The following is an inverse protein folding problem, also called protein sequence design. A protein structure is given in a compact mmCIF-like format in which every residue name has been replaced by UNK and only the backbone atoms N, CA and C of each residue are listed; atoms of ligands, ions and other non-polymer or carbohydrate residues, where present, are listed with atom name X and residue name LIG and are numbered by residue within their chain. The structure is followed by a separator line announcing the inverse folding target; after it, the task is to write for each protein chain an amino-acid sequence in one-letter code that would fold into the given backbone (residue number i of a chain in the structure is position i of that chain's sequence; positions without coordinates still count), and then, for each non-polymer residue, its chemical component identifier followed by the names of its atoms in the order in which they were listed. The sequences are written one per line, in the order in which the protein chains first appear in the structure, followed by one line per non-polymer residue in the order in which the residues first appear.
data_IF_047171064114
#
_entry.id   IF_047171064114
#
_cell.length_a   1.000
_cell.length_b   1.000
_cell.length_c   1.000
_cell.angle_alpha   90.00
_cell.angle_beta   90.00
_cell.angle_gamma   90.00
#
_symmetry.space_group_name_H-M   'P 1'
#
loop_
_entity.id
_entity.type
_entity.pdbx_description
1 polymer ?
#
# COMPACT_ATOMS: atom_id res chain seq x y z
N UNK A 1 -1.21 -11.81 -15.86
CA UNK A 1 -1.98 -12.13 -14.75
C UNK A 1 -1.22 -11.25 -13.52
N UNK A 2 -2.72 -11.13 -12.98
CA UNK A 2 -2.30 -9.91 -11.91
C UNK A 2 -1.81 -10.39 -10.77
N UNK A 3 -0.92 -9.87 -10.11
CA UNK A 3 -0.35 -10.57 -8.34
C UNK A 3 -1.30 -11.05 -7.77
N UNK A 4 -1.90 -11.79 -6.98
CA UNK A 4 -2.40 -12.14 -6.03
C UNK A 4 -1.77 -13.26 -5.22
N UNK A 5 -1.83 -12.36 -3.38
CA UNK A 5 -0.37 -12.71 -2.44
C UNK A 5 -1.10 -13.01 -1.31
N UNK A 6 -2.38 -13.75 -1.73
CA UNK A 6 -3.10 -14.43 -0.40
C UNK A 6 -2.62 -13.70 0.94
N UNK A 7 -2.46 -14.76 1.75
CA UNK A 7 -1.77 -14.19 3.23
C UNK A 7 -0.54 -14.82 3.17
N UNK A 8 0.38 -14.50 2.01
CA UNK A 8 2.01 -15.09 2.53
C UNK A 8 2.51 -13.94 2.98
N UNK A 9 3.21 -14.02 3.93
CA UNK A 9 3.55 -13.25 4.95
C UNK A 9 4.74 -11.82 3.61
N UNK A 10 5.36 -10.67 4.16
CA UNK A 10 5.27 -9.40 3.40
C UNK A 10 6.69 -9.28 3.77
N UNK A 11 7.44 -9.96 5.50
CA UNK A 11 8.26 -9.74 5.94
C UNK A 11 8.96 -11.10 6.18
N UNK A 12 10.76 -10.99 6.38
CA UNK A 12 11.53 -11.93 6.45
C UNK A 12 11.52 -12.55 8.17
N UNK A 13 11.29 -13.49 8.66
CA UNK A 13 11.25 -14.41 9.44
C UNK A 13 12.12 -14.27 10.46
N UNK A 14 12.41 -13.80 11.71
CA UNK A 14 13.98 -13.79 12.49
C UNK A 14 14.57 -15.57 12.43
N UNK A 15 13.63 -17.02 12.24
CA UNK A 15 13.83 -17.68 12.86
C UNK A 15 14.27 -18.01 11.26
N UNK A 16 14.16 -17.28 10.39
CA UNK A 16 15.05 -18.11 8.78
C UNK A 16 16.48 -17.58 8.56
N UNK A 17 16.81 -16.44 9.25
CA UNK A 17 17.99 -15.82 9.21
C UNK A 17 19.01 -16.24 10.15
N UNK A 18 18.39 -16.80 11.59
CA UNK A 18 18.86 -17.43 12.73
C UNK A 18 19.96 -18.69 12.03
N UNK A 19 19.48 -19.52 11.28
CA UNK A 19 19.72 -20.92 10.17
C UNK A 19 20.94 -20.30 9.67
N UNK A 20 20.66 -18.99 9.26
CA UNK A 20 22.22 -18.69 7.96
C UNK A 20 23.69 -17.69 9.22
N UNK A 21 23.09 -17.16 10.35
CA UNK A 21 24.05 -16.16 11.07
C UNK A 21 24.47 -16.78 12.54
N UNK A 22 23.86 -17.96 13.00
CA UNK A 22 25.00 -18.74 14.18
C UNK A 22 26.46 -18.43 13.82
N UNK A 23 27.07 -17.88 13.27
CA UNK A 23 28.68 -17.55 12.90
C UNK A 23 28.78 -16.12 13.06
N UNK A 24 27.71 -15.11 13.35
CA UNK A 24 27.95 -13.93 13.57
C UNK A 24 26.75 -13.22 14.91
N UNK A 25 27.88 -12.06 15.71
CA UNK A 25 26.88 -11.55 17.01
C UNK A 25 26.18 -10.63 16.19
N UNK A 26 25.16 -10.39 16.16
CA UNK A 26 24.26 -9.56 15.23
C UNK A 26 22.87 -9.73 15.51
N UNK A 27 21.84 -9.64 16.90
CA UNK A 27 20.76 -9.67 16.69
C UNK A 27 19.72 -9.09 15.40
N UNK A 28 19.65 -10.00 14.69
CA UNK A 28 18.73 -9.50 13.35
C UNK A 28 17.37 -8.87 13.40
N UNK A 29 16.87 -9.32 15.08
CA UNK A 29 15.54 -8.00 14.85
C UNK A 29 15.48 -6.92 15.24
N UNK A 30 16.88 -6.14 14.98
CA UNK A 30 17.24 -5.25 15.06
C UNK A 30 17.16 -4.28 13.71
N UNK A 31 17.21 -5.40 12.53
CA UNK A 31 17.56 -4.96 11.42
C UNK A 31 16.51 -4.85 10.43
N UNK A 32 14.79 -5.52 10.98
CA UNK A 32 14.11 -5.74 10.37
C UNK A 32 13.05 -4.87 10.94
N UNK A 33 11.44 -4.22 9.86
CA UNK A 33 11.10 -3.53 10.74
C UNK A 33 9.63 -3.95 11.60
N UNK A 34 9.21 -5.65 11.35
CA UNK A 34 8.86 -6.21 11.93
C UNK A 34 8.22 -5.85 13.46
N UNK A 35 9.31 -5.73 14.12
CA UNK A 35 8.97 -5.04 15.62
C UNK A 35 8.62 -4.23 15.36
N UNK A 36 8.38 -2.85 14.72
CA UNK A 36 7.31 -1.87 14.44
C UNK A 36 6.32 -1.68 14.39
N UNK A 37 5.95 -3.04 13.78
CA UNK A 37 4.60 -3.59 13.67
C UNK A 37 3.50 -3.95 15.32
N UNK A 38 5.00 -4.62 16.22
CA UNK A 38 4.09 -4.87 17.38
C UNK A 38 4.14 -4.06 17.96
N UNK A 39 5.04 -2.90 17.89
CA UNK A 39 5.11 -1.48 19.09
C UNK A 39 3.80 -0.80 18.72
N UNK A 40 3.17 -0.94 17.07
CA UNK A 40 2.25 -0.25 17.06
C UNK A 40 0.97 -0.66 17.17
N UNK A 41 1.15 -2.28 17.55
CA UNK A 41 0.03 -3.02 17.52
C UNK A 41 -1.01 -3.75 16.39
N UNK A 42 -0.26 -3.47 15.29
CA UNK A 42 -0.79 -4.40 14.00
C UNK A 42 -0.52 -6.04 13.85
N UNK A 43 -1.24 -6.04 13.32
CA UNK A 43 -1.14 -7.90 12.93
C UNK A 43 0.57 -7.77 11.71
N UNK A 44 1.33 -8.90 12.62
CA UNK A 44 2.23 -9.27 11.29
C UNK A 44 1.55 -9.75 10.17
N UNK A 45 0.55 -10.81 10.58
CA UNK A 45 -0.09 -11.71 9.55
C UNK A 45 -0.79 -10.89 9.21
N UNK A 46 -1.37 -10.59 7.56
CA UNK A 46 -2.29 -10.01 7.16
C UNK A 46 -3.33 -10.79 6.71
N UNK A 47 -4.52 -10.44 6.86
CA UNK A 47 -6.30 -10.64 6.48
C UNK A 47 -6.23 -10.87 4.61
N UNK A 48 -7.14 -11.91 4.30
CA UNK A 48 -7.40 -11.30 3.03
C UNK A 48 -8.63 -12.41 2.56
N UNK A 49 -9.39 -11.64 2.17
CA UNK A 49 -10.65 -12.43 1.20
C UNK A 49 -10.41 -12.84 0.24
N UNK A 50 -9.09 -12.81 -0.85
CA UNK A 50 -8.54 -13.22 -1.63
C UNK A 50 -7.65 -14.30 -0.91
N UNK A 51 -8.36 -15.75 -1.03
CA UNK A 51 -6.81 -17.07 -0.80
C UNK A 51 -5.94 -17.33 -1.54
N UNK A 52 -6.21 -17.29 -3.39
CA UNK A 52 -5.10 -17.31 -4.41
C UNK A 52 -4.20 -16.79 -4.21
N UNK A 53 -3.14 -17.65 -4.33
CA UNK A 53 -1.58 -17.25 -4.59
C UNK A 53 -1.28 -17.56 -6.09
N UNK A 54 -0.54 -16.63 -6.95
CA UNK A 54 0.09 -17.01 -7.93
C UNK A 54 1.44 -16.94 -7.87
N UNK A 55 1.80 -16.96 -9.39
CA UNK A 55 3.50 -16.88 -9.17
C UNK A 55 4.01 -14.97 -9.53
N UNK A 56 3.08 -14.27 -9.57
CA UNK A 56 3.24 -12.90 -9.56
C UNK A 56 3.08 -12.43 -8.44
N UNK A 57 2.35 -13.51 -7.56
CA UNK A 57 2.19 -13.16 -6.35
C UNK A 57 3.28 -13.25 -5.45
N UNK A 58 3.76 -14.93 -5.95
CA UNK A 58 5.33 -14.63 -4.80
C UNK A 58 6.49 -13.89 -5.32
N UNK A 59 6.56 -13.63 -6.06
CA UNK A 59 7.36 -12.27 -6.68
C UNK A 59 7.03 -11.38 -6.05
N UNK A 60 5.55 -10.62 -5.84
CA UNK A 60 5.18 -9.39 -5.06
C UNK A 60 6.14 -9.76 -3.45
N UNK A 61 5.34 -10.56 -3.21
CA UNK A 61 6.07 -10.91 -1.74
C UNK A 61 7.79 -11.13 -1.51
N UNK A 62 8.15 -11.35 -2.51
CA UNK A 62 9.91 -11.49 -2.46
C UNK A 62 10.23 -10.04 -2.83
N UNK A 63 9.63 -9.19 -3.50
CA UNK A 63 10.37 -8.00 -3.53
C UNK A 63 9.59 -7.11 -2.31
N UNK A 64 8.94 -7.52 -1.69
CA UNK A 64 8.50 -6.77 -0.69
C UNK A 64 9.47 -7.18 0.97
N UNK A 65 9.72 -8.49 0.88
CA UNK A 65 10.57 -8.99 1.98
C UNK A 65 12.25 -7.97 1.76
N UNK A 66 12.58 -8.42 0.27
CA UNK A 66 14.00 -7.64 0.11
C UNK A 66 14.26 -6.21 0.15
N UNK A 67 13.24 -5.87 -0.01
CA UNK A 67 13.10 -3.95 0.24
C UNK A 67 12.54 -3.29 1.58
N UNK A 68 12.22 -4.08 2.36
CA UNK A 68 11.73 -4.47 3.81
C UNK A 68 9.99 -2.88 3.86
N UNK A 69 9.42 -3.53 2.81
CA UNK A 69 7.85 -3.13 2.52
C UNK A 69 7.15 -4.04 3.20
N UNK A 70 5.95 -3.55 2.87
CA UNK A 70 4.85 -3.96 3.98
C UNK A 70 3.69 -3.38 3.09
N UNK A 71 2.91 -4.96 2.89
CA UNK A 71 1.45 -4.23 2.20
C UNK A 71 0.67 -3.94 3.10
N UNK A 72 -0.25 -3.15 2.94
CA UNK A 72 -1.18 -2.56 4.25
C UNK A 72 -2.32 -3.26 4.07
N UNK A 73 -2.58 -3.73 3.01
CA UNK A 73 -3.93 -4.03 2.51
C UNK A 73 -4.36 -5.60 3.84
N UNK A 74 -5.12 -5.67 4.76
CA UNK A 74 -5.44 -6.51 5.89
C UNK A 74 -5.33 -6.35 6.69
N UNK A 75 -4.03 -5.29 7.00
CA UNK A 75 -3.52 -4.65 8.14
C UNK A 75 -4.45 -3.49 9.09
N UNK A 76 -4.26 -2.52 8.21
CA UNK A 76 -5.06 -0.96 8.90
C UNK A 76 -6.06 -1.19 9.25
N UNK A 77 -6.46 -0.12 9.47
CA UNK A 77 -8.20 0.24 9.80
C UNK A 77 -8.86 0.80 8.81
N UNK A 78 -9.97 -0.14 9.01
CA UNK A 78 -11.08 -0.30 8.10
C UNK A 78 -10.61 -0.84 6.71
N UNK A 79 -9.79 -1.57 6.72
CA UNK A 79 -9.39 -2.85 5.87
C UNK A 79 -8.65 -4.43 6.53
N UNK A 80 -9.28 -4.15 7.84
CA UNK A 80 -8.40 -5.31 8.72
C UNK A 80 -9.16 -6.71 8.50
N UNK A 81 -10.48 -6.61 7.63
CA UNK A 81 -10.74 -8.06 6.83
C UNK A 81 -10.17 -8.64 5.56
N UNK A 82 -9.46 -7.17 4.86
CA UNK A 82 -8.63 -7.73 3.48
C UNK A 82 -10.02 -7.68 2.64
N UNK A 83 -10.42 -6.53 2.49
CA UNK A 83 -11.22 -6.87 1.02
C UNK A 83 -10.72 -6.77 -0.09
N UNK A 84 -11.81 -7.69 -1.25
CA UNK A 84 -11.22 -7.78 -2.32
C UNK A 84 -11.02 -6.58 -2.87
N UNK A 85 -10.24 -5.83 -3.82
CA UNK A 85 -10.19 -4.92 -4.63
C UNK A 85 -10.52 -4.61 -5.92
N UNK A 86 -10.83 -6.03 -6.42
CA UNK A 86 -11.38 -6.02 -8.04
C UNK A 86 -13.17 -7.04 -7.62
N UNK A 87 -14.32 -6.44 -8.48
CA UNK A 87 -15.74 -6.69 -8.63
C UNK A 87 -15.66 -7.64 -7.95
N UNK A 88 -15.56 -8.19 -6.69
CA UNK A 88 -15.74 -9.13 -5.70
C UNK A 88 -15.01 -10.40 -6.69
N UNK A 89 -13.64 -10.28 -6.59
CA UNK A 89 -13.14 -11.20 -6.94
C UNK A 89 -11.57 -11.61 -6.66
N UNK A 90 -10.61 -10.34 -6.32
CA UNK A 90 -9.67 -10.62 -6.10
C UNK A 90 -9.07 -9.51 -5.92
N UNK A 91 -7.57 -9.37 -4.80
CA UNK A 91 -6.84 -8.35 -4.02
C UNK A 91 -5.88 -8.66 -5.46
N UNK A 92 -6.16 -7.62 -5.59
CA UNK A 92 -4.78 -7.36 -6.80
C UNK A 92 -4.36 -5.65 -6.85
N UNK A 93 -5.23 -4.72 -6.03
CA UNK A 93 -4.43 -3.16 -6.01
C UNK A 93 -3.83 -3.34 -4.65
N UNK A 94 -2.89 -2.89 -4.46
CA UNK A 94 -1.94 -2.82 -3.12
C UNK A 94 -1.54 -1.53 -2.79
N UNK A 95 -1.89 -1.29 -1.94
CA UNK A 95 -1.32 -0.14 -0.92
C UNK A 95 0.27 -0.80 -0.27
N UNK A 96 1.48 -0.19 -0.82
CA UNK A 96 2.47 -0.86 -0.17
C UNK A 96 3.62 0.36 0.36
N UNK A 97 4.28 -0.30 1.29
CA UNK A 97 5.24 0.99 1.99
C UNK A 97 6.10 0.57 3.01
N UNK A 98 6.76 1.51 3.50
CA UNK A 98 7.49 1.26 4.83
C UNK A 98 6.90 1.22 5.65
N UNK A 99 7.48 0.40 6.97
CA UNK A 99 7.43 0.94 8.62
C UNK A 99 7.14 1.84 8.78
N UNK A 100 7.81 2.67 8.40
CA UNK A 100 7.86 4.56 8.67
C UNK A 100 6.38 5.07 8.06
N UNK A 101 5.69 4.61 7.23
CA UNK A 101 4.81 5.06 6.57
C UNK A 101 3.73 4.74 7.23
N UNK A 102 3.45 3.43 7.89
CA UNK A 102 2.53 2.86 8.44
C UNK A 102 2.56 3.70 9.86
N UNK A 103 3.52 4.40 10.74
CA UNK A 103 3.47 5.15 11.38
C UNK A 103 2.77 6.50 11.33
N UNK A 104 2.35 7.34 10.27
CA UNK A 104 1.51 7.54 9.59
C UNK A 104 0.36 7.62 9.16
N UNK A 105 -0.08 6.26 8.67
CA UNK A 105 -1.50 6.03 8.26
C UNK A 105 -2.26 5.81 9.02
N UNK A 106 -3.38 6.65 9.15
CA UNK A 106 -4.90 6.69 9.98
C UNK A 106 -5.44 5.40 9.62
N UNK A 107 -5.79 5.85 8.28
CA UNK A 107 -6.98 4.60 8.08
C UNK A 107 -6.72 3.70 6.11
N UNK A 108 -7.21 3.11 5.98
CA UNK A 108 -7.29 2.31 4.36
C UNK A 108 -8.36 2.21 4.67
N UNK A 109 -8.98 2.35 2.96
CA UNK A 109 -10.40 2.44 2.97
C UNK A 109 -10.35 1.42 1.10
N UNK A 110 -11.14 0.39 1.22
CA UNK A 110 -11.83 -0.41 0.02
C UNK A 110 -13.08 0.03 -0.18
N UNK A 111 -13.51 1.06 -1.34
CA UNK A 111 -15.26 1.32 -1.58
C UNK A 111 -15.50 0.23 -2.51
N UNK A 112 -16.89 0.35 -2.07
CA UNK A 112 -17.69 -0.63 -3.07
C UNK A 112 -17.39 -0.59 -4.60
N UNK A 113 -17.17 -1.67 -5.27
CA UNK A 113 -17.13 -1.36 -6.39
C UNK A 113 -18.20 -0.30 -6.90
N UNK A 114 -18.14 0.36 -7.87
CA UNK A 114 -18.65 1.26 -8.58
C UNK A 114 -18.51 1.30 -10.46
N UNK A 115 -19.33 0.54 -11.05
CA UNK A 115 -19.29 0.53 -12.64
C UNK A 115 -19.27 2.06 -13.39
N UNK A 116 -19.61 3.44 -12.40
CA UNK A 116 -19.32 4.77 -13.57
C UNK A 116 -17.90 5.19 -12.88
N UNK A 117 -16.70 4.40 -12.02
CA UNK A 117 -15.76 4.89 -11.90
C UNK A 117 -14.58 3.66 -12.49
N UNK A 118 -15.25 2.09 -12.35
CA UNK A 118 -14.38 1.31 -13.43
C UNK A 118 -15.34 0.57 -14.03
N UNK A 119 -14.51 -0.78 -14.74
CA UNK A 119 -14.92 -1.67 -15.12
C UNK A 119 -14.84 -3.07 -14.38
N UNK A 120 -13.69 -3.12 -12.92
CA UNK A 120 -13.01 -4.16 -12.82
C UNK A 120 -12.40 -3.68 -11.18
N UNK A 121 -12.13 -2.34 -11.06
CA UNK A 121 -11.47 -2.03 -10.14
C UNK A 121 -12.37 -1.27 -8.69
N UNK A 122 -12.18 -1.47 -7.32
CA UNK A 122 -12.18 -0.70 -6.16
C UNK A 122 -11.92 0.54 -6.71
N UNK A 123 -12.04 1.50 -5.46
CA UNK A 123 -11.29 2.49 -5.25
C UNK A 123 -10.50 2.30 -4.11
N UNK A 124 -9.51 2.35 -3.89
CA UNK A 124 -8.54 2.60 -2.75
C UNK A 124 -8.42 4.08 -2.18
N UNK A 125 -8.55 4.74 -0.87
CA UNK A 125 -8.20 5.58 0.15
C UNK A 125 -6.89 5.51 0.99
N UNK A 126 -6.10 5.86 1.03
CA UNK A 126 -5.16 6.12 2.28
C UNK A 126 -5.23 7.71 3.15
N UNK A 127 -5.42 7.68 4.36
CA UNK A 127 -5.56 8.51 4.92
C UNK A 127 -3.98 8.76 5.59
N UNK A 128 -3.78 9.94 5.35
CA UNK A 128 -2.09 10.21 6.18
C UNK A 128 -2.71 11.01 7.54
N UNK A 129 -2.04 10.81 8.28
CA UNK A 129 -1.42 12.00 9.85
C UNK A 129 -0.59 12.43 9.37
N UNK A 130 -0.23 14.12 9.05
CA UNK A 130 0.68 14.48 9.27
C UNK A 130 0.22 15.73 10.32
N UNK A 131 1.76 15.52 11.43
CA UNK A 131 1.93 16.54 12.13
C UNK A 131 2.31 17.93 11.63
N UNK A 132 1.48 19.06 11.50
CA UNK A 132 1.43 20.03 11.29
C UNK A 132 2.45 20.98 11.96
N UNK A 133 3.53 20.75 12.10
CA UNK A 133 4.88 21.24 12.86
C UNK A 133 5.24 22.33 12.27
N UNK A 134 4.61 22.96 10.77
CA UNK A 134 4.90 24.15 10.39
C UNK A 134 4.61 25.18 11.27
N UNK A 135 4.88 25.86 12.03
CA UNK A 135 4.68 26.86 12.61
C UNK A 135 5.53 28.06 11.90
N UNK A 136 5.77 27.93 10.95
CA UNK A 136 6.61 28.78 9.60
C UNK A 136 5.16 29.60 9.28
N UNK A 137 4.51 30.83 10.00
CA UNK A 137 4.08 32.19 9.09
C UNK A 137 4.48 32.23 7.85
N UNK A 138 4.41 31.57 6.69
CA UNK A 138 4.42 32.06 5.68
C UNK A 138 3.26 32.77 4.78
N UNK A 139 3.35 34.05 4.53
CA UNK A 139 2.21 34.72 4.17
C UNK A 139 2.35 34.75 3.01
N UNK A 140 1.48 33.61 2.28
CA UNK A 140 1.43 33.30 0.90
C UNK A 140 0.41 34.09 0.27
N UNK A 141 1.07 35.35 -0.89
CA UNK A 141 0.83 36.17 -1.38
C UNK A 141 -0.42 35.63 -2.18
N UNK A 142 -1.70 35.42 -1.81
CA UNK A 142 -2.63 34.83 -2.50
C UNK A 142 -2.93 34.74 -4.45
N UNK A 143 -2.01 35.92 -4.77
CA UNK A 143 -1.88 36.12 -6.22
C UNK A 143 -0.95 35.70 -7.20
N UNK A 144 -0.38 34.65 -6.86
CA UNK A 144 0.84 34.03 -7.43
C UNK A 144 0.29 32.41 -8.12
N UNK A 145 -0.79 31.80 -7.36
CA UNK A 145 -1.01 30.49 -8.19
C UNK A 145 -1.24 30.73 -9.71
N UNK A 146 -0.83 29.88 -10.50
CA UNK A 146 -1.27 29.89 -11.83
C UNK A 146 -2.44 29.26 -12.06
N UNK A 147 -3.38 29.70 -12.78
CA UNK A 147 -4.83 29.66 -12.65
C UNK A 147 -4.95 28.17 -13.17
N UNK A 148 -5.05 27.09 -12.86
CA UNK A 148 -5.45 25.86 -13.69
C UNK A 148 -6.46 26.38 -14.76
N UNK A 149 -6.21 26.45 -15.87
CA UNK A 149 -6.96 26.12 -17.31
C UNK A 149 -8.28 25.11 -17.38
N UNK A 150 -9.54 25.31 -16.72
CA UNK A 150 -10.53 24.40 -17.04
C UNK A 150 -10.15 23.50 -18.16
N UNK A 151 -10.33 22.18 -18.27
CA UNK A 151 -10.16 21.54 -19.08
C UNK A 151 -11.38 21.86 -20.47
N UNK A 152 -10.99 22.06 -21.79
CA UNK A 152 -11.87 22.33 -22.49
C UNK A 152 -12.49 21.03 -23.97
N UNK A 153 -13.20 20.34 -23.47
CA UNK A 153 -13.43 19.38 -24.05
C UNK A 153 -13.59 19.39 -26.15
N UNK A 154 -13.37 20.69 -26.40
CA UNK A 154 -13.21 20.91 -27.94
C UNK A 154 -11.67 20.40 -28.56
N UNK A 155 -10.76 19.92 -27.93
CA UNK A 155 -9.12 19.56 -28.39
C UNK A 155 -9.39 18.13 -28.72
N UNK A 156 -10.72 17.67 -29.03
CA UNK A 156 -10.39 16.39 -29.20
C UNK A 156 -11.05 16.29 -30.98
N UNK A 157 -10.31 16.74 -31.68
CA UNK A 157 -10.06 16.53 -33.54
C UNK A 157 -9.36 15.17 -33.70
N UNK A 158 -10.21 14.07 -33.87
CA UNK A 158 -9.59 13.20 -34.04
C UNK A 158 -9.48 13.63 -36.03
N UNK A 159 -8.00 13.43 -36.49
CA UNK A 159 -7.99 13.69 -37.70
C UNK A 159 -8.02 12.14 -38.09
N UNK A 160 -8.35 11.54 -38.18
CA UNK A 160 -8.99 10.24 -39.13
C UNK A 160 -7.56 10.50 -40.38
N UNK A 161 -7.07 9.70 -40.03
CA UNK A 161 -5.59 9.71 -41.20
C UNK A 161 -5.93 8.17 -42.08
N UNK A 162 -6.77 8.23 -42.83
CA UNK A 162 -7.02 6.97 -43.71
C UNK A 162 -7.24 5.36 -43.44
#
# INVERSE_FOLDING_TARGET
MNARTGILPDFVDSNTIDDFFEQNVLDISEFTDVKILDDMGLSRIRNSSDTVINSFGRKLISFCKDNNLFIFNGRVEKDKIGMLTSKNNSVIDYIIGTSLLLQIVHDFEIFQFNKLFSDVHSPLALTLRLNDSFSGKKSINKNSFPRIKPWKQEKVNYSRVI
#
